data_IF_554124006320
#
_entry.id   IF_554124006320
#
_cell.length_a   1.000
_cell.length_b   1.000
_cell.length_c   1.000
_cell.angle_alpha   90.00
_cell.angle_beta   90.00
_cell.angle_gamma   90.00
#
_symmetry.space_group_name_H-M   'P 1'
#
loop_
_entity.id
_entity.type
_entity.pdbx_description
1 polymer ?
#
# COMPACT_ATOMS: atom_id res chain seq x y z
N UNK A 1 1.46 17.71 -3.45
CA UNK A 1 1.96 17.97 -5.25
C UNK A 1 0.68 16.98 -5.41
N UNK A 2 0.75 17.23 -6.64
CA UNK A 2 -0.51 16.46 -7.41
C UNK A 2 0.18 15.01 -8.44
N UNK A 3 -0.46 13.60 -8.10
CA UNK A 3 0.12 12.47 -8.99
C UNK A 3 0.34 13.09 -10.38
N UNK A 4 1.30 12.21 -11.24
CA UNK A 4 1.72 13.07 -12.63
C UNK A 4 1.88 11.38 -13.26
N UNK A 5 1.65 11.35 -14.58
CA UNK A 5 1.91 10.00 -15.46
C UNK A 5 3.47 10.02 -15.20
N UNK A 6 3.99 8.69 -15.56
CA UNK A 6 5.61 8.47 -15.64
C UNK A 6 6.23 8.55 -14.15
N UNK A 7 5.67 9.12 -13.14
CA UNK A 7 5.75 8.47 -11.96
C UNK A 7 5.72 7.16 -11.28
N UNK A 8 6.64 6.59 -10.36
CA UNK A 8 6.67 5.41 -9.57
C UNK A 8 5.84 5.37 -9.12
N UNK A 9 5.46 3.98 -8.69
CA UNK A 9 4.27 3.69 -7.74
C UNK A 9 4.36 2.46 -7.20
N UNK A 10 3.91 2.16 -5.63
CA UNK A 10 3.72 0.47 -5.31
C UNK A 10 2.08 1.07 -5.22
N UNK A 11 1.57 -0.68 -5.89
CA UNK A 11 0.24 -0.55 -5.13
C UNK A 11 0.28 -2.05 -4.95
N UNK A 12 -0.49 -1.99 -3.45
CA UNK A 12 -0.17 -3.37 -3.44
C UNK A 12 -2.06 -3.65 -3.18
N UNK A 13 -2.89 -4.50 -3.82
CA UNK A 13 -3.92 -5.35 -3.41
C UNK A 13 -3.57 -6.41 -2.52
N UNK A 14 -4.45 -6.37 -1.06
CA UNK A 14 -4.48 -7.59 -0.44
C UNK A 14 -5.62 -8.23 -0.10
N UNK A 15 -5.73 -9.74 0.34
CA UNK A 15 -7.37 -10.50 0.74
C UNK A 15 -6.86 -11.12 1.51
N UNK A 16 -7.87 -10.69 2.66
CA UNK A 16 -7.72 -12.45 3.46
C UNK A 16 -9.14 -12.28 4.11
N UNK A 17 -8.77 -13.86 5.17
CA UNK A 17 -10.35 -14.12 5.85
C UNK A 17 -10.66 -13.12 6.35
N UNK A 18 -11.96 -13.16 7.11
CA UNK A 18 -12.60 -11.57 7.75
C UNK A 18 -11.86 -11.46 9.81
N UNK A 19 -11.38 -12.72 9.99
CA UNK A 19 -10.88 -13.02 11.16
C UNK A 19 -9.08 -13.01 11.59
N UNK A 20 -8.41 -12.54 10.09
CA UNK A 20 -7.18 -12.03 10.28
C UNK A 20 -7.37 -10.47 9.89
N UNK A 21 -8.62 -9.94 9.40
CA UNK A 21 -8.73 -8.66 8.93
C UNK A 21 -7.93 -7.47 9.96
N UNK A 22 -7.73 -7.67 11.24
CA UNK A 22 -7.50 -6.77 12.55
C UNK A 22 -6.13 -6.94 12.56
N UNK A 23 -5.70 -7.91 12.22
CA UNK A 23 -4.17 -8.05 12.29
C UNK A 23 -3.39 -7.40 11.31
N UNK A 24 -3.61 -7.82 10.19
CA UNK A 24 -3.17 -7.08 9.02
C UNK A 24 -3.52 -5.58 8.67
N UNK A 25 -4.73 -5.09 9.68
CA UNK A 25 -4.84 -3.63 9.38
C UNK A 25 -3.70 -3.42 10.43
N UNK A 26 -3.18 -4.02 11.51
CA UNK A 26 -2.53 -3.63 12.71
C UNK A 26 -0.76 -3.42 11.48
N UNK A 27 -0.58 -4.14 10.68
CA UNK A 27 0.38 -4.75 10.20
C UNK A 27 0.55 -3.16 9.12
N UNK A 28 -0.49 -2.99 8.49
CA UNK A 28 -1.03 -1.98 7.81
C UNK A 28 -0.84 -0.50 8.24
N UNK A 29 -0.81 -0.32 9.78
CA UNK A 29 -1.02 1.13 10.45
C UNK A 29 0.51 1.16 10.61
N UNK A 30 1.02 0.10 10.96
CA UNK A 30 2.45 0.29 11.51
C UNK A 30 3.33 0.54 9.89
N UNK A 31 3.17 0.11 9.15
CA UNK A 31 3.62 0.50 7.78
C UNK A 31 3.73 1.86 7.47
N UNK A 32 2.09 2.50 7.58
CA UNK A 32 1.58 3.82 7.40
C UNK A 32 2.49 4.73 8.25
N UNK A 33 3.00 4.56 9.55
CA UNK A 33 3.45 5.19 10.87
C UNK A 33 4.83 5.39 10.31
N UNK A 34 5.69 4.01 9.65
CA UNK A 34 7.16 4.08 9.64
C UNK A 34 7.03 4.75 8.09
N UNK A 35 5.87 5.01 7.27
CA UNK A 35 6.09 6.28 6.19
C UNK A 35 6.11 7.50 7.07
N UNK A 36 5.04 8.02 7.64
CA UNK A 36 5.48 9.01 8.23
C UNK A 36 6.58 9.59 8.70
N UNK A 37 7.32 8.76 9.37
CA UNK A 37 8.35 9.02 10.37
C UNK A 37 9.68 9.01 8.92
N UNK A 38 9.53 8.67 8.10
CA UNK A 38 10.73 8.55 7.29
C UNK A 38 10.41 9.10 5.62
N UNK A 39 8.94 9.29 5.56
CA UNK A 39 9.16 9.90 4.21
C UNK A 39 8.56 11.31 4.38
N UNK A 40 8.20 12.33 3.29
CA UNK A 40 7.29 13.70 3.51
C UNK A 40 6.92 13.99 2.10
N UNK A 41 5.79 14.93 2.76
CA UNK A 41 5.59 15.52 0.66
C UNK A 41 6.07 16.96 0.67
N UNK A 42 7.06 17.76 1.42
CA UNK A 42 7.80 19.07 1.20
C UNK A 42 9.32 18.70 1.43
N UNK A 43 9.65 17.68 0.88
CA UNK A 43 11.21 17.19 0.25
C UNK A 43 12.56 17.13 1.44
N UNK A 44 11.76 17.21 2.94
CA UNK A 44 12.68 16.78 4.29
C UNK A 44 13.18 15.73 4.06
N UNK A 45 12.33 14.40 4.07
CA UNK A 45 12.97 13.09 4.08
C UNK A 45 12.17 12.54 2.34
N UNK A 46 12.79 11.31 2.40
CA UNK A 46 12.26 10.51 1.55
C UNK A 46 10.80 11.00 0.78
N UNK A 47 11.14 11.57 -0.51
CA UNK A 47 9.84 12.23 -1.27
C UNK A 47 8.50 11.31 -1.92
N UNK A 48 7.62 11.84 -0.86
CA UNK A 48 6.39 11.35 -1.74
C UNK A 48 5.17 12.09 -2.73
N UNK A 49 4.55 11.92 -3.65
CA UNK A 49 3.86 12.66 -3.76
C UNK A 49 2.17 12.54 -3.14
N UNK A 50 2.06 10.79 -2.47
CA UNK A 50 0.66 10.66 -2.27
C UNK A 50 1.19 9.27 -1.67
N UNK A 51 0.18 9.10 -0.66
CA UNK A 51 0.33 7.99 -0.08
C UNK A 51 -1.22 7.92 1.39
N UNK A 52 -1.85 6.78 0.59
CA UNK A 52 -3.40 5.80 1.18
C UNK A 52 -3.55 4.30 1.51
N UNK A 53 -3.85 3.92 2.33
CA UNK A 53 -4.28 2.73 2.54
C UNK A 53 -6.16 2.76 2.71
N UNK A 54 -6.46 1.83 2.17
CA UNK A 54 -7.87 1.65 2.01
C UNK A 54 -8.27 0.18 2.78
N UNK A 55 -9.51 0.08 2.89
CA UNK A 55 -10.07 -1.21 3.07
C UNK A 55 -11.76 -1.10 2.61
N UNK A 56 -12.24 -2.28 2.36
CA UNK A 56 -13.70 -2.78 2.39
C UNK A 56 -13.99 -4.67 2.17
N UNK A 57 -15.30 -4.60 2.70
CA UNK A 57 -15.34 -6.11 2.66
C UNK A 57 -15.39 -6.96 1.17
N UNK A 58 -15.32 -7.92 0.87
CA UNK A 58 -15.12 -8.57 -0.19
C UNK A 58 -16.47 -9.23 -1.27
N UNK A 59 -17.00 -8.14 -1.20
CA UNK A 59 -18.35 -8.22 -2.07
C UNK A 59 -18.34 -9.17 -3.04
N UNK A 60 -19.44 -10.53 -2.93
CA UNK A 60 -19.62 -11.00 -4.07
C UNK A 60 -20.24 -10.46 -4.97
N UNK A 61 -20.86 -9.58 -5.40
CA UNK A 61 -21.53 -8.67 -6.30
C UNK A 61 -20.89 -6.70 -5.78
N UNK A 62 -19.53 -6.20 -6.65
CA UNK A 62 -19.49 -5.08 -5.88
C UNK A 62 -20.60 -3.79 -6.34
N UNK A 63 -21.56 -4.68 -7.48
CA UNK A 63 -22.87 -3.43 -7.68
C UNK A 63 -23.89 -3.55 -7.17
N UNK A 64 -24.34 -4.71 -6.21
CA UNK A 64 -25.39 -4.78 -5.48
C UNK A 64 -25.11 -5.40 -4.11
N UNK A 65 -24.36 -4.73 -3.25
CA UNK A 65 -23.66 -4.95 -1.70
C UNK A 65 -24.84 -6.03 -0.73
N UNK A 66 -25.71 -6.02 -0.93
CA UNK A 66 -27.28 -6.68 -0.46
C UNK A 66 -27.04 -7.94 -0.78
N UNK A 67 -26.28 -8.65 -2.02
CA UNK A 67 -25.90 -10.03 -2.55
C UNK A 67 -24.68 -10.29 -1.22
N UNK A 68 -24.35 -10.10 -0.23
CA UNK A 68 -23.30 -9.92 0.86
C UNK A 68 -21.90 -10.27 0.20
N UNK A 69 -21.45 -10.82 1.23
CA UNK A 69 -19.75 -10.81 1.38
C UNK A 69 -19.35 -12.24 1.29
N UNK A 70 -18.22 -12.59 0.82
CA UNK A 70 -17.54 -13.94 0.37
C UNK A 70 -16.86 -14.21 1.77
N UNK A 71 -16.42 -13.47 2.71
CA UNK A 71 -15.89 -13.73 4.21
C UNK A 71 -14.75 -13.09 4.02
N UNK A 72 -14.35 -12.31 3.36
CA UNK A 72 -12.88 -11.97 3.32
C UNK A 72 -12.72 -10.46 3.10
N UNK A 73 -11.65 -9.56 3.64
CA UNK A 73 -11.93 -8.20 3.58
C UNK A 73 -10.56 -7.97 2.71
N UNK A 74 -10.55 -6.51 1.95
CA UNK A 74 -9.55 -6.45 1.17
C UNK A 74 -9.03 -5.13 0.90
N UNK A 75 -7.56 -4.76 1.07
CA UNK A 75 -6.88 -3.45 1.44
C UNK A 75 -6.38 -3.37 0.42
N UNK A 76 -6.33 -2.13 0.39
CA UNK A 76 -5.25 -1.34 -0.71
C UNK A 76 -3.73 -1.02 0.07
N UNK A 77 -2.76 -0.60 -0.63
CA UNK A 77 -1.43 0.61 -0.24
C UNK A 77 -1.02 1.00 -1.72
N UNK A 78 -1.16 2.35 -1.10
CA UNK A 78 -0.94 3.04 -2.57
C UNK A 78 0.25 4.08 -2.21
N UNK A 79 1.46 3.91 -3.20
CA UNK A 79 2.65 5.13 -2.73
C UNK A 79 2.79 5.71 -4.34
N UNK A 80 3.00 6.67 -4.20
CA UNK A 80 3.18 7.58 -4.83
C UNK A 80 5.00 9.00 -4.65
N UNK A 81 5.53 8.01 -5.85
CA UNK A 81 7.28 8.85 -6.01
C UNK A 81 7.42 10.11 -6.65
N UNK A 82 7.95 11.10 -6.17
CA UNK A 82 8.31 12.41 -7.36
C UNK A 82 9.67 11.87 -7.99
N UNK A 83 10.05 11.40 -7.83
CA UNK A 83 11.47 10.86 -8.73
C UNK A 83 11.80 9.71 -8.60
N UNK A 84 12.50 8.69 -10.06
CA UNK A 84 12.61 7.21 -9.80
C UNK A 84 13.54 6.96 -8.92
N UNK A 85 14.32 7.88 -8.08
CA UNK A 85 14.93 7.48 -7.29
C UNK A 85 14.40 7.44 -6.13
N UNK A 86 13.59 7.73 -5.53
CA UNK A 86 12.90 7.63 -4.54
C UNK A 86 11.96 6.54 -3.86
N UNK A 87 12.17 5.31 -4.93
CA UNK A 87 11.75 4.20 -5.10
C UNK A 87 13.24 3.48 -4.48
N UNK A 88 14.32 3.75 -5.21
CA UNK A 88 15.54 3.18 -4.40
C UNK A 88 16.04 3.62 -3.08
N UNK A 89 15.78 5.02 -2.59
CA UNK A 89 15.72 5.32 -1.18
C UNK A 89 14.36 4.64 -0.24
N UNK A 90 13.27 4.30 -0.74
CA UNK A 90 12.12 3.63 0.17
C UNK A 90 12.80 2.08 0.21
N UNK A 91 13.10 1.50 -0.63
CA UNK A 91 13.79 -0.02 -0.46
C UNK A 91 15.00 0.12 0.36
N UNK A 92 15.85 1.07 0.06
CA UNK A 92 17.15 0.95 1.23
C UNK A 92 16.18 1.23 2.67
N UNK A 93 15.52 2.04 2.75
CA UNK A 93 14.95 2.47 4.31
C UNK A 93 14.53 1.02 4.86
N UNK A 94 13.16 0.43 3.62
CA UNK A 94 12.54 -0.30 4.36
C UNK A 94 13.64 -1.32 4.63
N UNK A 95 14.66 -1.92 4.31
CA UNK A 95 15.59 -3.09 4.56
C UNK A 95 16.20 -2.97 6.12
N UNK A 96 16.16 -1.39 6.75
CA UNK A 96 16.79 -0.77 7.92
C UNK A 96 15.47 -0.76 9.23
N UNK A 97 14.18 -1.48 8.48
CA UNK A 97 12.62 -1.04 9.10
C UNK A 97 12.47 -2.36 10.24
N UNK A 98 12.95 -2.43 11.56
CA UNK A 98 12.58 -3.44 11.75
C UNK A 98 11.40 -4.41 11.55
N UNK A 99 10.60 -4.00 11.14
CA UNK A 99 9.12 -5.11 11.24
C UNK A 99 9.01 -5.16 9.83
N UNK A 100 9.90 -4.64 8.70
CA UNK A 100 9.99 -4.92 7.59
C UNK A 100 9.77 -6.93 7.07
N UNK A 101 9.90 -7.51 8.03
CA UNK A 101 10.07 -8.78 7.72
C UNK A 101 8.71 -9.51 8.01
N UNK A 102 7.55 -9.00 8.63
CA UNK A 102 6.44 -9.33 8.89
C UNK A 102 5.76 -8.36 8.07
N UNK A 103 6.09 -7.20 7.58
CA UNK A 103 5.35 -6.43 6.18
C UNK A 103 5.77 -7.30 4.82
N UNK A 104 6.71 -7.72 5.08
CA UNK A 104 6.66 -8.51 3.58
C UNK A 104 6.53 -9.93 3.67
N UNK A 105 6.19 -10.52 4.82
CA UNK A 105 5.28 -11.91 5.22
C UNK A 105 3.54 -11.69 5.25
N UNK A 106 3.19 -11.29 5.41
CA UNK A 106 1.77 -10.29 4.95
C UNK A 106 1.85 -10.28 3.40
N UNK A 107 2.09 -9.41 2.66
CA UNK A 107 2.38 -9.44 1.23
C UNK A 107 2.36 -10.44 0.39
N UNK A 108 3.65 -11.80 0.82
CA UNK A 108 4.24 -13.04 0.03
C UNK A 108 2.53 -13.80 0.65
N UNK A 109 2.51 -13.64 1.74
CA UNK A 109 1.17 -14.49 1.90
C UNK A 109 -0.55 -13.96 1.54
N UNK A 110 -0.68 -13.04 1.53
CA UNK A 110 -2.17 -12.36 1.27
C UNK A 110 -2.26 -11.67 0.68
N UNK A 111 -0.80 -11.40 -0.06
CA UNK A 111 -0.79 -10.04 -1.68
C UNK A 111 -1.66 -10.97 -2.85
N UNK A 112 -2.73 -10.18 -3.66
CA UNK A 112 -3.36 -11.13 -4.49
C UNK A 112 -2.97 -10.01 -5.85
N UNK A 113 -2.75 -8.67 -5.74
CA UNK A 113 -1.89 -8.13 -7.03
C UNK A 113 -0.86 -6.93 -6.60
N UNK A 114 0.36 -7.19 -6.90
CA UNK A 114 1.06 -6.12 -6.14
C UNK A 114 2.08 -5.69 -7.82
N UNK A 115 1.66 -4.47 -7.96
CA UNK A 115 2.62 -3.30 -8.52
C UNK A 115 3.76 -2.38 -7.41
N UNK A 116 4.81 -3.66 -8.20
CA UNK A 116 6.39 -3.12 -7.44
C UNK A 116 7.32 -2.11 -8.37
N UNK A 117 7.45 -1.46 -8.07
CA UNK A 117 8.33 -0.24 -8.91
C UNK A 117 7.53 0.15 -10.27
N UNK A 118 6.43 0.01 -10.19
CA UNK A 118 5.11 -0.02 -11.46
C UNK A 118 5.43 1.91 -12.02
N UNK A 119 4.76 2.28 -12.88
CA UNK A 119 4.21 3.49 -13.39
C UNK A 119 3.20 3.72 -13.35
N UNK A 120 3.23 5.03 -12.80
CA UNK A 120 1.72 6.07 -13.47
C UNK A 120 1.07 5.73 -14.32
N UNK A 121 0.02 5.31 -14.72
CA UNK A 121 -0.32 5.63 -16.50
C UNK A 121 -1.49 6.47 -16.44
N UNK A 122 -2.08 6.28 -15.15
CA UNK A 122 -3.32 7.82 -15.52
C UNK A 122 -3.51 8.13 -14.73
N UNK A 123 -4.11 9.74 -14.31
CA UNK A 123 -4.21 10.47 -13.09
C UNK A 123 -4.92 11.48 -13.49
N UNK A 124 -5.93 12.70 -12.75
CA UNK A 124 -6.65 13.55 -12.79
C UNK A 124 -5.98 15.09 -12.30
#
# INVERSE_FOLDING_TARGET
MTIKTGQKTFNFGIKVPDEKAEEVEAIIRNHAQWMRDTHSLDDSKIRLVHYYASKSPDFKNPMNPEEGTTGHTVFSINEVYVVPEGIGEHLAAAQQWSDFPGFFSMLTTYGDVLVLGGDVIETL
#
